data_IF_363077341322
#
_entry.id   IF_363077341322
#
_cell.length_a   1.000
_cell.length_b   1.000
_cell.length_c   1.000
_cell.angle_alpha   90.00
_cell.angle_beta   90.00
_cell.angle_gamma   90.00
#
_symmetry.space_group_name_H-M   'P 1'
#
loop_
_entity.id
_entity.type
_entity.pdbx_description
1 polymer ?
#
# COMPACT_ATOMS: atom_id res chain seq x y z
N UNK A 1 17.82 9.75 2.31
CA UNK A 1 17.31 10.02 3.54
C UNK A 1 15.94 11.07 3.16
N UNK A 2 15.99 11.88 2.96
CA UNK A 2 14.84 13.33 2.84
C UNK A 2 13.52 12.69 2.35
N UNK A 3 13.79 11.40 1.38
CA UNK A 3 12.74 11.30 1.13
C UNK A 3 12.00 10.09 1.05
N UNK A 4 12.78 9.13 2.05
CA UNK A 4 12.20 8.30 2.74
C UNK A 4 11.39 8.82 4.36
N UNK A 5 11.76 10.14 4.70
CA UNK A 5 11.39 10.77 5.92
C UNK A 5 9.87 11.32 5.51
N UNK A 6 10.17 12.20 3.96
CA UNK A 6 8.90 12.29 3.27
C UNK A 6 7.83 11.45 3.31
N UNK A 7 8.03 10.14 2.76
CA UNK A 7 7.16 9.03 3.00
C UNK A 7 6.40 8.68 3.88
N UNK A 8 7.58 8.16 5.22
CA UNK A 8 7.10 7.89 6.49
C UNK A 8 6.24 9.15 7.28
N UNK A 9 6.23 10.46 6.77
CA UNK A 9 5.33 11.86 7.29
C UNK A 9 4.13 11.77 6.43
N UNK A 10 3.94 11.43 5.20
CA UNK A 10 2.91 11.41 4.77
C UNK A 10 2.11 9.98 4.68
N UNK A 11 2.48 9.05 5.07
CA UNK A 11 1.89 7.79 5.39
C UNK A 11 0.95 8.13 6.84
N UNK A 12 2.02 8.88 7.65
CA UNK A 12 1.73 9.21 9.23
C UNK A 12 0.52 9.98 9.18
N UNK A 13 0.56 11.39 8.11
CA UNK A 13 -0.39 12.27 7.99
C UNK A 13 -1.53 11.80 7.44
N UNK A 14 -1.53 10.42 6.73
CA UNK A 14 -3.13 9.75 5.84
C UNK A 14 -3.18 8.87 7.07
N UNK A 15 -2.92 8.35 7.96
CA UNK A 15 -3.16 7.78 9.46
C UNK A 15 -4.01 8.64 10.27
N UNK A 16 -3.40 9.70 10.11
CA UNK A 16 -4.06 10.69 11.23
C UNK A 16 -5.67 11.30 10.85
N UNK A 17 -5.38 11.74 9.26
CA UNK A 17 -6.70 11.70 8.93
C UNK A 17 -7.63 10.77 8.93
N UNK A 18 -7.57 9.41 9.05
CA UNK A 18 -8.08 8.40 8.69
C UNK A 18 -8.16 7.73 10.25
N UNK A 19 -8.24 8.38 11.42
CA UNK A 19 -8.30 8.00 12.49
C UNK A 19 -9.43 7.31 12.73
N UNK A 20 -10.70 7.23 12.50
CA UNK A 20 -11.94 6.94 12.78
C UNK A 20 -12.14 5.72 12.41
N UNK A 21 -11.64 4.84 11.27
CA UNK A 21 -11.83 3.86 10.07
C UNK A 21 -10.55 2.73 10.80
N UNK A 22 -11.06 1.73 12.36
CA UNK A 22 -9.95 0.62 12.10
C UNK A 22 -9.50 -0.14 10.94
N UNK A 23 -10.40 0.04 9.70
CA UNK A 23 -9.39 -0.93 9.47
C UNK A 23 -8.50 -0.84 8.24
N UNK A 24 -8.75 0.77 8.02
CA UNK A 24 -7.25 1.15 7.50
C UNK A 24 -6.16 1.19 8.21
N UNK A 25 -5.78 0.76 9.57
CA UNK A 25 -5.01 1.45 10.29
C UNK A 25 -4.10 0.29 10.13
N UNK A 26 -4.70 -1.04 9.97
CA UNK A 26 -3.86 -2.09 8.82
C UNK A 26 -2.66 -2.03 8.24
N UNK A 27 -4.09 -1.71 7.10
CA UNK A 27 -3.03 -1.52 6.08
C UNK A 27 -2.46 -0.49 6.31
N UNK A 28 -2.15 0.57 6.82
CA UNK A 28 -1.19 1.59 6.86
C UNK A 28 0.18 1.11 7.45
N UNK A 29 -0.46 0.18 8.71
CA UNK A 29 1.21 -0.65 8.96
C UNK A 29 1.88 -1.41 8.47
N UNK A 30 1.10 -1.98 7.36
CA UNK A 30 1.72 -3.07 6.24
C UNK A 30 2.56 -2.21 5.24
N UNK A 31 2.25 -0.69 4.59
CA UNK A 31 2.80 0.05 4.08
C UNK A 31 3.76 0.42 4.85
N UNK A 32 4.28 0.81 5.78
CA UNK A 32 5.31 0.62 6.66
C UNK A 32 5.95 -0.05 6.64
N UNK A 33 5.78 -1.37 6.10
CA UNK A 33 6.47 -2.38 6.55
C UNK A 33 7.36 -2.41 4.93
N UNK A 34 6.37 -1.74 3.67
CA UNK A 34 7.06 -1.71 2.81
C UNK A 34 8.70 -0.56 2.46
N UNK A 35 8.93 0.27 3.51
CA UNK A 35 9.69 1.63 3.52
C UNK A 35 10.73 1.07 3.04
N UNK A 36 10.93 -0.39 3.80
CA UNK A 36 12.46 -1.02 3.69
C UNK A 36 13.36 -0.85 2.18
N UNK A 37 11.83 -1.46 1.19
CA UNK A 37 12.29 -1.53 -0.11
C UNK A 37 12.24 -0.69 -1.18
N UNK A 38 11.98 1.11 -0.65
CA UNK A 38 12.15 2.14 -0.89
C UNK A 38 12.90 2.61 -1.56
N UNK A 39 14.40 1.86 -1.68
CA UNK A 39 15.49 2.34 -2.35
C UNK A 39 15.58 1.90 -3.95
N UNK A 40 14.90 0.98 -3.91
CA UNK A 40 14.83 -0.57 -4.82
C UNK A 40 14.80 0.37 -6.42
N UNK A 41 13.71 1.23 -6.21
CA UNK A 41 13.19 2.07 -7.41
C UNK A 41 12.41 3.02 -7.07
N UNK A 42 13.08 4.23 -6.55
CA UNK A 42 12.59 5.47 -6.04
C UNK A 42 10.68 5.66 -6.32
N UNK A 43 11.00 5.55 -7.88
CA UNK A 43 10.03 6.05 -8.98
C UNK A 43 8.96 5.24 -8.66
N UNK A 44 8.89 3.70 -8.86
CA UNK A 44 7.70 2.83 -8.51
C UNK A 44 7.14 3.10 -6.97
N UNK A 45 8.06 3.34 -6.48
CA UNK A 45 7.98 3.68 -4.48
C UNK A 45 7.01 4.16 -4.64
N UNK A 46 6.99 5.67 -5.07
CA UNK A 46 6.33 6.70 -5.12
C UNK A 46 5.16 6.65 -5.94
N UNK A 47 4.98 5.64 -7.25
CA UNK A 47 3.72 5.41 -7.71
C UNK A 47 2.98 4.72 -6.71
N UNK A 48 3.49 3.78 -6.08
CA UNK A 48 3.06 2.79 -5.70
C UNK A 48 2.19 3.55 -4.25
N UNK A 49 2.75 4.16 -3.29
CA UNK A 49 2.11 4.87 -2.39
C UNK A 49 1.26 6.17 -2.98
N UNK A 50 1.13 6.57 -3.83
CA UNK A 50 0.59 7.79 -4.46
C UNK A 50 -1.21 6.71 -4.99
N UNK A 51 -0.96 5.37 -5.58
CA UNK A 51 -2.01 4.95 -6.01
C UNK A 51 -2.91 4.06 -4.90
N UNK A 52 -1.67 3.41 -3.58
CA UNK A 52 -2.58 2.76 -2.26
C UNK A 52 -2.98 4.01 -1.18
N UNK A 53 -2.65 5.47 -1.41
CA UNK A 53 -3.37 6.57 -0.60
C UNK A 53 -4.58 7.05 -1.00
N UNK A 54 -4.56 7.01 -2.96
CA UNK A 54 -5.83 7.17 -3.82
C UNK A 54 -6.61 6.17 -3.49
N UNK A 55 -6.56 4.74 -2.94
CA UNK A 55 -7.41 3.82 -2.94
C UNK A 55 -7.85 4.36 -1.63
N UNK A 56 -7.39 3.91 -0.76
CA UNK A 56 -7.51 4.86 0.59
C UNK A 56 -8.97 5.58 0.86
N UNK A 57 -8.68 6.36 0.38
CA UNK A 57 -9.11 7.88 0.07
C UNK A 57 -10.55 7.53 -0.46
N UNK A 58 -10.60 6.86 -1.90
CA UNK A 58 -11.71 6.85 -2.52
C UNK A 58 -12.64 5.33 -2.24
N UNK A 59 -12.04 4.78 -1.06
CA UNK A 59 -12.89 3.66 -0.65
C UNK A 59 -14.39 3.60 -0.56
N UNK A 60 -15.29 4.87 -0.27
CA UNK A 60 -16.43 4.45 0.02
C UNK A 60 -16.97 4.52 -1.82
N UNK A 61 -16.11 4.68 -2.84
CA UNK A 61 -16.44 4.41 -4.40
C UNK A 61 -15.26 2.83 -4.58
N UNK A 62 -16.16 2.01 -4.31
CA UNK A 62 -15.48 0.58 -4.48
C UNK A 62 -14.57 -0.01 -5.97
N UNK A 63 -15.19 0.32 -6.60
CA UNK A 63 -14.69 0.44 -7.77
C UNK A 63 -13.34 1.31 -8.55
N UNK A 64 -13.39 2.08 -8.05
CA UNK A 64 -12.32 3.25 -8.18
C UNK A 64 -11.50 2.65 -7.21
N UNK A 65 -11.48 2.15 -5.89
CA UNK A 65 -10.78 2.21 -5.09
C UNK A 65 -10.20 0.40 -5.65
N UNK A 66 -10.58 -0.50 -5.91
CA UNK A 66 -10.32 -1.32 -6.37
C UNK A 66 -9.03 -1.45 -7.73
N UNK A 67 -9.62 -0.78 -8.42
CA UNK A 67 -8.77 0.11 -9.61
C UNK A 67 -7.35 0.51 -9.19
N UNK A 68 -7.38 0.99 -8.36
CA UNK A 68 -6.37 1.73 -7.28
C UNK A 68 -5.67 0.59 -7.08
N UNK A 69 -5.95 -0.11 -5.93
CA UNK A 69 -5.45 -1.06 -5.60
C UNK A 69 -4.38 -1.90 -6.26
N UNK A 70 -5.18 -2.23 -7.62
CA UNK A 70 -4.52 -3.71 -8.31
C UNK A 70 -3.00 -2.31 -9.15
N UNK A 71 -3.52 -1.36 -9.18
CA UNK A 71 -1.84 -0.45 -9.19
C UNK A 71 -0.67 -0.43 -8.34
N UNK A 72 -2.00 0.17 -7.23
CA UNK A 72 -0.18 -0.22 -6.32
C UNK A 72 0.20 -1.42 -5.64
N UNK A 73 -0.52 -2.23 -5.83
CA UNK A 73 0.22 -3.67 -5.78
C UNK A 73 1.19 -4.57 -7.07
N UNK A 74 0.83 -3.99 -7.88
CA UNK A 74 1.65 -3.86 -9.35
C UNK A 74 2.85 -3.63 -9.03
N UNK A 75 2.88 -1.94 -8.96
CA UNK A 75 4.02 -1.47 -8.41
C UNK A 75 4.67 -1.88 -7.14
N UNK A 76 4.14 -2.64 -6.44
CA UNK A 76 4.88 -2.87 -5.22
C UNK A 76 5.36 -3.95 -5.92
N UNK A 77 5.08 -5.07 -6.74
CA UNK A 77 5.25 -6.48 -7.12
C UNK A 77 6.56 -6.17 -7.83
N UNK A 78 6.45 -5.16 -8.95
CA UNK A 78 7.14 -4.84 -9.71
C UNK A 78 8.60 -4.58 -8.79
N UNK A 79 8.57 -3.78 -7.67
CA UNK A 79 9.83 -3.61 -6.99
C UNK A 79 11.32 -4.68 -6.93
N UNK A 80 10.11 -5.44 -6.70
CA UNK A 80 10.99 -7.33 -6.82
C UNK A 80 11.74 -7.33 -7.86
N UNK A 81 11.88 -6.95 -8.82
CA UNK A 81 12.28 -6.91 -10.63
C UNK A 81 13.48 -6.27 -10.32
N UNK A 82 13.60 -5.39 -8.95
CA UNK A 82 14.90 -4.42 -8.78
C UNK A 82 15.73 -5.17 -7.91
N UNK A 83 15.64 -6.42 -7.36
CA UNK A 83 16.64 -6.82 -6.50
C UNK A 83 17.55 -7.86 -6.95
N UNK A 84 18.65 -7.90 -6.40
CA UNK A 84 19.89 -9.28 -6.87
C UNK A 84 18.94 -9.83 -7.12
N UNK A 85 19.03 -10.65 -8.32
CA UNK A 85 18.61 -12.17 -8.56
C UNK A 85 18.81 -13.09 -7.99
N UNK A 86 20.03 -13.27 -6.66
CA UNK A 86 20.78 -14.15 -5.73
C UNK A 86 19.68 -13.94 -4.76
N UNK A 87 19.06 -13.22 -3.97
CA UNK A 87 18.16 -12.15 -3.37
C UNK A 87 16.60 -12.38 -3.31
N UNK A 88 16.30 -13.71 -3.20
CA UNK A 88 14.91 -14.07 -2.92
C UNK A 88 14.33 -13.87 -1.87
N UNK A 89 14.89 -14.01 -1.13
CA UNK A 89 14.01 -13.59 0.40
C UNK A 89 13.32 -12.39 0.50
N UNK A 90 13.90 -11.08 -0.20
CA UNK A 90 13.46 -9.67 -0.50
C UNK A 90 12.31 -10.14 -1.69
N UNK A 91 12.48 -10.44 -2.71
CA UNK A 91 10.88 -11.03 -3.68
C UNK A 91 9.96 -11.70 -2.58
N UNK A 92 10.12 -12.72 -1.94
CA UNK A 92 9.26 -13.55 -1.14
C UNK A 92 8.88 -12.49 -0.18
N UNK A 93 9.31 -11.54 0.58
CA UNK A 93 9.04 -10.53 1.59
C UNK A 93 8.24 -9.54 0.83
N UNK A 94 8.18 -8.96 -0.55
CA UNK A 94 7.28 -8.29 -0.98
C UNK A 94 6.56 -8.48 -1.40
N UNK A 95 6.44 -10.02 -1.80
CA UNK A 95 5.51 -10.70 -2.11
C UNK A 95 4.12 -10.90 -1.32
N UNK A 96 5.10 -11.70 -0.22
CA UNK A 96 4.00 -11.29 1.53
C UNK A 96 3.19 -10.28 1.58
N UNK A 97 3.84 -9.17 1.20
CA UNK A 97 2.97 -7.62 1.88
C UNK A 97 2.31 -7.49 0.77
N UNK A 98 2.61 -7.56 -0.27
CA UNK A 98 1.28 -7.48 -1.40
C UNK A 98 0.58 -8.15 -1.03
N UNK A 99 0.41 -9.29 -0.59
CA UNK A 99 -0.53 -10.12 -0.30
C UNK A 99 -1.46 -9.70 0.35
N UNK A 100 -0.86 -9.43 2.05
CA UNK A 100 -1.33 -9.04 3.00
C UNK A 100 -2.09 -7.76 2.86
N UNK A 101 -1.83 -6.61 1.97
CA UNK A 101 -2.27 -5.39 1.95
C UNK A 101 -3.65 -6.19 0.53
N UNK A 102 -3.46 -6.61 0.14
CA UNK A 102 -4.69 -6.92 -0.66
C UNK A 102 -5.95 -7.10 0.05
N UNK A 103 -5.71 -8.29 1.35
CA UNK A 103 -6.36 -9.14 2.39
C UNK A 103 -6.80 -8.29 2.63
N UNK A 104 -6.40 -7.56 3.46
CA UNK A 104 -6.90 -6.31 4.58
C UNK A 104 -7.44 -5.70 3.34
N UNK A 105 -7.32 -4.64 2.72
CA UNK A 105 -7.81 -3.92 1.79
C UNK A 105 -9.52 -4.69 1.43
N UNK A 106 -9.85 -5.56 0.87
CA UNK A 106 -10.52 -6.83 0.86
C UNK A 106 -12.14 -6.53 1.79
N UNK A 107 -11.49 -6.75 3.12
CA UNK A 107 -12.05 -6.51 3.99
C UNK A 107 -12.71 -5.19 4.06
N UNK A 108 -11.54 -4.25 4.09
CA UNK A 108 -12.09 -2.83 3.96
C UNK A 108 -13.41 -2.67 2.88
N UNK A 109 -13.25 -2.90 1.70
CA UNK A 109 -14.24 -2.91 1.25
C UNK A 109 -15.36 -3.50 1.04
N UNK A 110 -15.20 -4.85 1.14
CA UNK A 110 -16.81 -5.62 1.71
C UNK A 110 -17.28 -4.68 2.78
N UNK A 111 -16.64 -4.33 3.64
CA UNK A 111 -17.24 -3.35 4.53
C UNK A 111 -18.43 -2.15 3.98
N UNK A 112 -17.34 -1.37 3.19
CA UNK A 112 -17.99 -0.43 2.19
C UNK A 112 -18.93 -0.66 1.99
N UNK A 113 -19.19 -2.01 0.99
CA UNK A 113 -20.20 -2.61 0.47
C UNK A 113 -21.46 -3.11 1.00
N UNK A 114 -20.80 -3.51 2.31
CA UNK A 114 -22.26 -3.63 3.23
C UNK A 114 -23.29 -2.36 3.60
N UNK A 115 -21.84 -0.98 4.44
CA UNK A 115 -22.74 0.01 4.81
C UNK A 115 -23.06 0.50 4.16
N UNK A 116 -23.01 0.24 2.51
CA UNK A 116 -23.61 1.70 1.27
C UNK A 116 -25.37 0.49 0.61
N UNK A 117 -25.02 -0.57 1.66
CA UNK A 117 -26.36 -0.90 0.81
C UNK A 117 -27.73 -0.69 1.98
#
# INVERSE_FOLDING_TARGET
MLAVLLVIVMVYLASSLIKKDTGTDHIIELIRKTVPYSGLNEVLYKEFLANINMAIEYKSHVEISEKLLDRALKNLRELALYTVSSDTSVIEEIDVLANQINAEFELVLINEKLNSA
#
